data_IF_041983605987
#
_entry.id   IF_041983605987
#
_cell.length_a   1.000
_cell.length_b   1.000
_cell.length_c   1.000
_cell.angle_alpha   90.00
_cell.angle_beta   90.00
_cell.angle_gamma   90.00
#
_symmetry.space_group_name_H-M   'P 1'
#
loop_
_entity.id
_entity.type
_entity.pdbx_description
1 polymer ?
#
# COMPACT_ATOMS: atom_id res chain seq x y z
N UNK A 1 21.69 -7.44 -10.01
CA UNK A 1 22.56 -6.49 -8.99
C UNK A 1 22.62 -7.08 -7.96
N UNK A 2 23.32 -7.46 -6.89
CA UNK A 2 23.18 -7.79 -5.85
C UNK A 2 22.89 -6.60 -4.36
N UNK A 3 21.64 -6.96 -3.75
CA UNK A 3 21.65 -6.14 -2.85
C UNK A 3 20.65 -4.91 -3.11
N UNK A 4 19.78 -4.97 -4.52
CA UNK A 4 18.59 -4.48 -4.35
C UNK A 4 16.82 -4.96 -4.34
N UNK A 5 16.46 -4.27 -3.70
CA UNK A 5 15.22 -4.54 -3.45
C UNK A 5 13.87 -4.03 -4.05
N UNK A 6 12.60 -4.21 -4.82
CA UNK A 6 11.47 -3.43 -5.10
C UNK A 6 10.81 -3.06 -4.12
N UNK A 7 10.47 -1.88 -4.26
CA UNK A 7 8.74 -1.30 -3.39
C UNK A 7 7.98 -0.89 -4.64
N UNK A 8 6.87 -0.94 -4.11
CA UNK A 8 5.59 -1.31 -4.70
C UNK A 8 5.35 0.46 -5.19
N UNK A 9 5.79 1.15 -3.77
CA UNK A 9 5.05 2.60 -3.80
C UNK A 9 6.64 3.34 -3.33
N UNK A 10 6.41 4.69 -3.45
CA UNK A 10 7.21 5.53 -2.51
C UNK A 10 6.90 6.99 -2.35
N UNK A 11 6.04 6.91 -1.58
CA UNK A 11 4.98 8.11 -1.38
C UNK A 11 4.73 9.71 -0.73
N UNK A 12 5.38 10.13 -1.28
CA UNK A 12 6.56 11.87 -1.11
C UNK A 12 5.26 12.61 -0.47
N UNK A 13 4.56 12.45 0.50
CA UNK A 13 3.29 13.58 1.67
C UNK A 13 4.82 14.33 2.38
N UNK A 14 5.05 15.61 2.04
CA UNK A 14 5.88 16.14 3.20
C UNK A 14 5.19 17.22 4.09
N UNK A 15 3.92 17.15 4.25
CA UNK A 15 3.10 17.94 5.35
C UNK A 15 2.04 17.26 5.57
N UNK A 16 1.48 17.15 7.36
CA UNK A 16 0.38 16.62 7.55
C UNK A 16 -1.14 17.10 7.36
N UNK A 17 -1.30 18.52 7.23
CA UNK A 17 -2.36 19.29 6.68
C UNK A 17 -2.24 18.78 5.47
N UNK A 18 -1.75 18.28 4.27
CA UNK A 18 -1.95 17.98 2.66
C UNK A 18 -2.79 17.07 2.79
N UNK A 19 -3.75 16.74 2.16
CA UNK A 19 -4.94 15.79 1.38
C UNK A 19 -4.43 14.51 0.60
N UNK A 20 -3.19 14.20 0.68
CA UNK A 20 -2.78 14.07 -0.64
C UNK A 20 -2.05 12.43 0.03
N UNK A 21 -2.16 10.81 -0.84
CA UNK A 21 -1.95 9.69 -0.35
C UNK A 21 -2.25 8.73 -1.75
N UNK A 22 -1.76 7.52 -1.59
CA UNK A 22 -1.91 6.71 -2.33
C UNK A 22 -2.58 5.58 -1.71
N UNK A 23 -3.91 5.09 -2.97
CA UNK A 23 -4.57 4.03 -2.33
C UNK A 23 -4.72 3.22 -3.15
N UNK A 24 -4.35 1.96 -3.00
CA UNK A 24 -4.53 0.75 -3.91
C UNK A 24 -5.25 -0.32 -3.45
N UNK A 25 -6.38 -0.21 -4.16
CA UNK A 25 -7.84 -0.89 -3.85
C UNK A 25 -8.30 -1.50 -5.20
N UNK A 26 -9.14 -2.88 -4.89
CA UNK A 26 -9.35 -4.23 -5.61
C UNK A 26 -8.08 -4.49 -7.00
N UNK A 27 -6.78 -4.45 -6.42
CA UNK A 27 -5.42 -4.59 -7.57
C UNK A 27 -5.27 -6.21 -6.84
N UNK A 28 -4.06 -6.87 -8.08
CA UNK A 28 -3.57 -7.69 -7.81
C UNK A 28 -2.04 -7.26 -7.71
N UNK A 29 -1.19 -7.57 -6.46
CA UNK A 29 -0.08 -7.19 -6.32
C UNK A 29 0.79 -8.57 -6.63
N UNK A 30 1.32 -8.78 -7.75
CA UNK A 30 2.23 -10.21 -7.93
C UNK A 30 3.44 -9.85 -8.94
N UNK A 31 4.44 -10.60 -8.95
CA UNK A 31 5.43 -11.30 -9.63
C UNK A 31 5.22 -11.17 -10.85
N UNK A 32 5.97 -10.66 -11.24
CA UNK A 32 6.41 -10.97 -13.34
C UNK A 32 7.01 -12.27 -13.27
N UNK A 33 6.44 -12.96 -14.55
CA UNK A 33 7.26 -14.37 -14.62
C UNK A 33 8.70 -14.53 -14.33
N UNK A 34 9.37 -13.42 -14.81
CA UNK A 34 10.72 -13.47 -14.69
C UNK A 34 11.13 -12.96 -13.19
N UNK A 35 10.69 -12.59 -12.69
CA UNK A 35 11.52 -12.13 -11.38
C UNK A 35 10.48 -13.43 -10.19
N UNK A 36 9.41 -13.92 -10.54
CA UNK A 36 8.82 -15.46 -10.08
C UNK A 36 9.78 -16.33 -10.45
N UNK A 37 10.58 -16.58 -11.64
CA UNK A 37 11.50 -17.71 -12.20
C UNK A 37 12.49 -17.46 -11.01
N UNK A 38 13.21 -16.41 -10.81
CA UNK A 38 14.40 -16.08 -10.62
C UNK A 38 15.17 -16.41 -8.95
N UNK A 39 14.47 -17.84 -8.95
CA UNK A 39 14.81 -18.55 -6.97
C UNK A 39 15.93 -18.51 -7.17
N UNK A 40 17.28 -18.45 -7.43
CA UNK A 40 19.02 -18.44 -7.28
C UNK A 40 19.01 -17.22 -6.16
N UNK A 41 18.42 -15.95 -6.89
CA UNK A 41 18.74 -14.93 -6.17
C UNK A 41 17.05 -13.90 -5.77
N UNK A 42 16.79 -14.59 -4.84
CA UNK A 42 15.26 -13.59 -4.73
C UNK A 42 15.31 -12.18 -4.20
N UNK A 43 14.74 -11.14 -5.52
CA UNK A 43 14.57 -10.01 -4.71
C UNK A 43 13.48 -9.49 -3.99
N UNK A 44 14.13 -8.90 -2.58
CA UNK A 44 13.10 -8.93 -1.77
C UNK A 44 12.48 -7.55 -2.23
N UNK A 45 10.71 -7.92 -2.07
CA UNK A 45 9.80 -6.87 -2.57
C UNK A 45 9.15 -6.10 -1.67
N UNK A 46 8.74 -5.37 -1.50
CA UNK A 46 7.88 -4.18 -0.33
C UNK A 46 6.68 -3.73 -0.94
N UNK A 47 5.76 -3.52 -0.60
CA UNK A 47 4.68 -2.33 -0.75
C UNK A 47 4.84 -1.24 -0.68
N UNK A 48 6.13 -0.66 0.48
CA UNK A 48 6.71 0.50 -0.39
C UNK A 48 7.64 0.59 1.05
N UNK A 49 7.82 2.41 0.49
CA UNK A 49 9.02 3.40 1.73
C UNK A 49 8.75 4.47 2.18
N UNK A 50 9.08 5.22 3.23
CA UNK A 50 8.19 6.75 3.30
C UNK A 50 9.74 7.39 2.40
N UNK A 51 9.33 7.75 1.56
CA UNK A 51 10.34 9.30 0.90
C UNK A 51 10.27 10.42 1.65
N UNK A 52 9.46 10.75 2.20
CA UNK A 52 8.99 12.23 3.37
C UNK A 52 7.95 11.82 4.42
N UNK A 53 8.14 12.56 5.31
CA UNK A 53 7.80 12.23 7.12
C UNK A 53 6.13 12.22 7.03
N UNK A 54 5.72 12.35 6.38
CA UNK A 54 4.06 12.24 6.33
C UNK A 54 3.50 10.97 5.16
N UNK A 55 4.82 10.19 4.59
CA UNK A 55 3.71 9.34 3.61
C UNK A 55 2.64 8.54 3.97
N UNK A 56 2.05 8.41 3.03
CA UNK A 56 0.74 7.91 3.34
C UNK A 56 -0.12 6.78 2.46
N UNK A 57 -0.10 5.59 2.82
CA UNK A 57 -0.41 4.31 1.47
C UNK A 57 -1.12 3.49 2.09
N UNK A 58 -1.78 3.36 1.89
CA UNK A 58 -3.08 2.01 1.76
C UNK A 58 -3.28 0.91 0.68
N UNK A 59 -3.43 -0.36 0.95
CA UNK A 59 -3.39 -1.34 0.36
C UNK A 59 -4.53 -2.35 0.81
N UNK A 60 -5.80 -2.13 0.04
CA UNK A 60 -7.08 -2.34 0.56
C UNK A 60 -7.86 -3.58 -0.12
N UNK A 61 -8.60 -4.32 0.22
CA UNK A 61 -9.24 -5.15 -0.66
C UNK A 61 -8.50 -5.86 -2.11
N UNK A 62 -7.45 -6.04 -1.59
CA UNK A 62 -6.23 -6.44 -2.96
C UNK A 62 -6.14 -7.95 -2.80
N UNK A 63 -5.33 -8.40 -3.31
CA UNK A 63 -4.51 -9.95 -3.75
C UNK A 63 -3.35 -9.74 -3.51
N UNK A 64 -2.65 -9.71 -2.22
CA UNK A 64 -0.75 -9.27 -1.97
C UNK A 64 -0.29 -11.09 -2.77
N UNK A 65 0.42 -11.15 -3.71
CA UNK A 65 1.27 -12.50 -4.16
C UNK A 65 2.31 -12.76 -3.11
N UNK A 66 2.81 -13.92 -2.93
CA UNK A 66 3.62 -14.07 -1.73
C UNK A 66 5.19 -13.54 -1.98
N UNK A 67 5.50 -12.93 -3.33
CA UNK A 67 6.52 -12.19 -3.80
C UNK A 67 6.71 -11.13 -2.20
N UNK A 68 5.82 -10.41 -1.96
CA UNK A 68 5.88 -9.08 -0.87
C UNK A 68 6.72 -10.03 0.34
N UNK A 69 7.11 -9.18 1.05
CA UNK A 69 8.09 -9.71 2.20
C UNK A 69 7.41 -9.54 3.33
N UNK A 70 7.66 -10.90 4.39
CA UNK A 70 6.43 -10.71 5.55
C UNK A 70 6.74 -9.12 6.10
N UNK A 71 7.75 -8.89 6.43
CA UNK A 71 7.57 -6.97 6.62
C UNK A 71 6.72 -6.18 6.44
N UNK A 72 6.35 -6.04 5.04
CA UNK A 72 5.71 -5.54 4.16
C UNK A 72 5.73 -4.39 3.66
N UNK A 73 6.83 -3.82 4.58
CA UNK A 73 7.38 -2.18 4.71
C UNK A 73 9.08 -2.05 4.54
N UNK A 74 9.24 -1.10 4.10
CA UNK A 74 10.65 -1.15 3.75
C UNK A 74 11.04 0.15 4.40
N UNK A 75 11.84 0.70 5.41
CA UNK A 75 12.81 1.70 6.30
C UNK A 75 12.77 2.42 4.42
N UNK A 76 13.16 3.53 4.82
CA UNK A 76 13.81 4.77 4.12
C UNK A 76 14.84 5.04 4.58
N UNK A 77 15.33 5.37 5.93
CA UNK A 77 16.80 5.01 6.11
C UNK A 77 16.50 5.16 7.64
N UNK A 78 16.93 4.43 8.30
CA UNK A 78 16.99 4.43 9.85
C UNK A 78 15.60 4.24 10.57
N UNK A 79 15.41 5.00 11.57
CA UNK A 79 13.73 5.57 12.03
C UNK A 79 13.29 6.53 11.22
N UNK A 80 13.44 7.08 10.08
CA UNK A 80 13.33 8.28 9.57
C UNK A 80 11.33 8.11 8.87
N UNK A 81 10.48 8.63 9.56
CA UNK A 81 9.06 8.87 9.12
C UNK A 81 8.00 7.85 9.99
N UNK A 82 8.79 6.74 10.78
CA UNK A 82 7.91 5.59 11.21
C UNK A 82 7.15 6.01 12.17
N UNK A 83 7.19 6.81 13.01
CA UNK A 83 5.81 7.33 14.01
C UNK A 83 5.18 8.13 13.36
N UNK A 84 5.33 8.96 11.55
CA UNK A 84 4.81 10.05 11.80
C UNK A 84 4.30 9.29 9.82
N UNK A 85 4.09 8.44 9.36
CA UNK A 85 3.82 7.76 8.45
C UNK A 85 2.53 6.89 8.49
N UNK A 86 1.24 7.12 7.59
CA UNK A 86 0.11 6.20 7.79
C UNK A 86 0.32 5.44 6.83
N UNK A 87 0.82 3.92 7.15
CA UNK A 87 1.04 2.44 6.24
C UNK A 87 -0.22 1.74 6.84
N UNK A 88 -1.03 1.74 5.56
CA UNK A 88 -2.48 1.02 6.33
C UNK A 88 -2.74 -0.40 5.39
N UNK A 89 -2.96 -1.77 5.89
CA UNK A 89 -3.35 -2.93 4.99
C UNK A 89 -4.96 -3.31 5.62
N UNK A 90 -6.29 -3.33 4.85
CA UNK A 90 -7.38 -3.73 5.15
C UNK A 90 -7.84 -4.59 3.89
N UNK A 91 -8.47 -5.92 5.19
CA UNK A 91 -8.89 -7.13 3.92
C UNK A 91 -8.59 -7.68 2.42
N UNK A 92 -7.19 -7.38 2.48
CA UNK A 92 -6.36 -8.12 1.31
C UNK A 92 -6.69 -9.61 2.00
N UNK A 93 -6.03 -10.59 0.60
CA UNK A 93 -5.85 -12.04 0.35
C UNK A 93 -4.64 -12.34 -0.14
N UNK A 94 -4.58 -13.26 -0.43
CA UNK A 94 -3.39 -14.18 -0.63
C UNK A 94 -2.05 -14.29 0.05
N UNK A 95 -1.40 -15.18 -0.39
CA UNK A 95 -0.10 -15.83 0.43
C UNK A 95 0.83 -14.84 0.99
N UNK A 96 0.66 -13.44 0.26
CA UNK A 96 1.96 -12.31 0.73
C UNK A 96 0.70 -11.39 2.08
N UNK A 97 -0.52 -11.74 2.05
CA UNK A 97 -1.45 -10.41 2.76
C UNK A 97 -1.22 -10.97 4.71
N UNK A 98 -0.39 -12.18 5.13
CA UNK A 98 -0.98 -12.35 6.07
C UNK A 98 0.10 -11.16 6.87
N UNK A 99 -0.80 -10.81 8.05
CA UNK A 99 0.32 -9.16 8.88
C UNK A 99 0.82 -9.61 10.06
N UNK A 100 0.85 -11.09 10.12
CA UNK A 100 1.29 -11.41 11.70
C UNK A 100 2.96 -10.59 11.62
N UNK A 101 3.32 -10.79 10.62
CA UNK A 101 5.14 -10.93 10.84
C UNK A 101 5.34 -8.95 10.42
N UNK A 102 4.34 -8.39 10.43
CA UNK A 102 4.36 -6.81 9.58
C UNK A 102 5.66 -6.31 10.73
N UNK A 103 6.02 -4.97 9.96
CA UNK A 103 6.86 -4.34 10.63
C UNK A 103 5.90 -3.71 12.45
N UNK A 104 6.55 -3.34 12.95
CA UNK A 104 5.96 -2.85 14.32
C UNK A 104 6.17 -1.57 14.29
N UNK A 105 5.96 -0.51 13.41
CA UNK A 105 5.93 0.87 13.61
C UNK A 105 4.82 1.56 13.88
N UNK A 106 4.73 2.58 14.81
CA UNK A 106 4.16 3.11 15.07
C UNK A 106 2.93 3.65 14.02
N UNK A 107 3.66 4.40 13.22
CA UNK A 107 2.66 4.77 11.46
C UNK A 107 2.19 3.56 11.04
N UNK A 108 2.35 1.86 11.29
CA UNK A 108 1.98 1.02 10.96
C UNK A 108 0.28 0.68 11.68
N UNK A 109 -0.44 0.28 10.56
CA UNK A 109 -2.00 -0.11 10.92
C UNK A 109 -2.16 -0.85 9.87
N UNK A 110 -2.91 -2.16 10.75
CA UNK A 110 -4.24 -3.55 10.51
C UNK A 110 -5.64 -2.53 10.44
N UNK A 111 -6.13 -2.29 9.48
CA UNK A 111 -7.49 -1.49 9.38
C UNK A 111 -8.20 -2.68 9.33
N UNK A 112 -9.29 -2.83 10.62
CA UNK A 112 -10.30 -3.50 10.81
C UNK A 112 -11.75 -3.13 11.01
N UNK A 113 -11.65 -1.70 10.88
CA UNK A 113 -13.23 -0.78 10.62
C UNK A 113 -13.33 -0.48 9.21
N UNK A 114 -14.49 -0.38 8.84
CA UNK A 114 -14.95 0.00 7.61
C UNK A 114 -14.93 1.64 7.60
N UNK A 115 -15.47 2.60 8.60
CA UNK A 115 -15.02 4.02 8.29
C UNK A 115 -13.48 4.52 7.98
N UNK A 116 -12.42 3.34 8.42
CA UNK A 116 -11.09 3.43 8.47
C UNK A 116 -11.23 3.73 6.79
N UNK A 117 -11.01 2.47 6.84
CA UNK A 117 -10.75 1.93 5.17
C UNK A 117 -11.67 2.93 4.12
N UNK A 118 -13.17 3.15 4.63
CA UNK A 118 -13.85 4.33 4.18
C UNK A 118 -13.42 5.49 3.20
N UNK A 119 -12.37 6.01 4.07
CA UNK A 119 -11.45 7.46 4.04
C UNK A 119 -10.73 7.20 2.73
N UNK A 120 -10.23 6.15 2.08
CA UNK A 120 -9.05 6.04 1.31
C UNK A 120 -10.01 5.20 0.01
N UNK A 121 -11.27 4.87 -0.23
CA UNK A 121 -12.33 5.02 -1.49
C UNK A 121 -12.29 6.38 -1.94
N UNK A 122 -12.67 5.90 -3.27
CA UNK A 122 -13.11 7.02 -4.52
C UNK A 122 -13.84 8.17 -3.99
N UNK A 123 -14.69 8.00 -3.53
CA UNK A 123 -15.74 9.00 -3.08
C UNK A 123 -15.06 9.68 -1.94
N UNK A 124 -14.44 9.64 -1.00
CA UNK A 124 -13.51 9.97 0.02
C UNK A 124 -12.56 10.98 -0.23
N UNK A 125 -11.35 9.99 -0.95
CA UNK A 125 -9.89 10.10 -1.10
C UNK A 125 -9.96 11.64 -2.46
N UNK A 126 -10.70 11.17 -2.74
CA UNK A 126 -10.72 11.91 -4.36
C UNK A 126 -12.13 12.79 -5.40
N UNK A 127 -12.96 12.42 -4.23
CA UNK A 127 -14.25 13.00 -4.61
C UNK A 127 -14.90 12.29 -5.70
N UNK A 128 -14.75 11.58 -6.08
CA UNK A 128 -14.53 10.69 -7.88
C UNK A 128 -16.07 10.99 -8.15
N UNK A 129 -17.17 11.03 -7.09
CA UNK A 129 -18.57 10.99 -7.78
C UNK A 129 -19.30 12.20 -8.27
N UNK A 130 -18.16 13.50 -8.26
CA UNK A 130 -18.63 14.78 -8.94
C UNK A 130 -17.97 15.09 -10.22
N UNK A 131 -17.28 13.78 -11.18
CA UNK A 131 -16.80 14.34 -12.10
C UNK A 131 -16.13 13.13 -12.86
N UNK A 132 -15.89 11.29 -12.16
CA UNK A 132 -15.63 10.20 -12.70
C UNK A 132 -16.88 9.61 -13.88
N UNK A 133 -18.52 10.08 -13.01
CA UNK A 133 -19.49 9.72 -14.45
C UNK A 133 -19.49 10.39 -15.49
N UNK A 134 -18.34 11.80 -15.43
CA UNK A 134 -18.37 12.22 -16.86
C UNK A 134 -17.89 11.97 -17.97
N UNK A 135 -16.53 10.64 -17.26
CA UNK A 135 -15.55 10.34 -18.07
C UNK A 135 -15.93 9.03 -19.05
N UNK A 136 -17.16 7.88 -18.33
CA UNK A 136 -17.85 7.18 -19.16
C UNK A 136 -16.53 6.01 -18.29
N UNK A 137 -15.70 5.98 -17.53
CA UNK A 137 -14.78 5.11 -17.16
C UNK A 137 -15.86 4.71 -15.85
N UNK A 138 -15.94 2.82 -16.23
CA UNK A 138 -16.11 2.43 -14.58
C UNK A 138 -15.23 2.21 -13.86
N UNK A 139 -16.10 2.81 -12.43
CA UNK A 139 -15.85 2.87 -11.03
C UNK A 139 -16.33 2.38 -9.94
N UNK A 140 -16.05 1.82 -8.49
CA UNK A 140 -16.40 1.77 -8.02
C UNK A 140 -16.38 2.99 -6.80
N UNK A 141 -17.53 3.66 -5.81
CA UNK A 141 -17.20 4.79 -5.13
C UNK A 141 -16.39 4.75 -3.56
N UNK A 142 -16.96 3.29 -3.05
CA UNK A 142 -16.72 2.58 -2.17
C UNK A 142 -15.74 1.88 -1.55
N UNK A 143 -16.02 0.94 -0.41
CA UNK A 143 -15.45 -0.38 -0.09
C UNK A 143 -16.12 -1.66 -1.36
N UNK A 144 -15.36 -2.34 -1.86
CA UNK A 144 -15.84 -3.49 -2.72
C UNK A 144 -16.71 -4.92 -2.09
N UNK A 145 -16.80 -4.77 -0.72
CA UNK A 145 -17.21 -5.57 0.19
C UNK A 145 -18.59 -5.00 0.32
#
# INVERSE_FOLDING_TARGET
MQGQSNTVTAQGRSDPNQNTGTSIQGCALVAAPELAANAAFPTLTYLGRPWKNFSRTVVMESYVGGLVDPAGWMPWSGDFALDTLYYAEYNNTGPGADTSRRVGWPGYHVLDDVADAGNFTVTSMVLGENWLPQTGVPFTSGLIS
#
